data_IF_124242005230
#
_entry.id   IF_124242005230
#
_cell.length_a   1.000
_cell.length_b   1.000
_cell.length_c   1.000
_cell.angle_alpha   90.00
_cell.angle_beta   90.00
_cell.angle_gamma   90.00
#
_symmetry.space_group_name_H-M   'P 1'
#
loop_
_entity.id
_entity.type
_entity.pdbx_description
1 polymer ?
#
# COMPACT_ATOMS: atom_id res chain seq x y z
N UNK A 1 -28.39 -29.08 21.61
CA UNK A 1 -28.46 -29.13 20.15
C UNK A 1 -28.19 -27.83 19.78
N UNK A 2 -27.12 -27.83 19.41
CA UNK A 2 -25.74 -27.02 18.86
C UNK A 2 -26.12 -26.25 17.38
N UNK A 3 -27.16 -25.11 17.49
CA UNK A 3 -27.06 -24.67 16.41
C UNK A 3 -25.84 -23.79 16.00
N UNK A 4 -25.35 -24.46 15.04
CA UNK A 4 -24.25 -24.28 13.78
C UNK A 4 -24.82 -22.69 13.22
N UNK A 5 -23.59 -21.96 14.08
CA UNK A 5 -23.71 -20.51 13.46
C UNK A 5 -22.97 -20.70 12.07
N UNK A 6 -23.44 -20.51 11.24
CA UNK A 6 -23.23 -20.08 9.58
C UNK A 6 -22.62 -18.36 9.58
N UNK A 7 -21.56 -18.36 9.46
CA UNK A 7 -20.39 -17.74 9.31
C UNK A 7 -21.44 -17.30 7.94
N UNK A 8 -21.59 -15.92 7.96
CA UNK A 8 -22.23 -15.55 6.55
C UNK A 8 -21.10 -14.96 6.26
N UNK A 9 -20.54 -15.76 5.13
CA UNK A 9 -19.75 -15.21 3.96
C UNK A 9 -19.86 -14.08 3.71
N UNK A 10 -18.75 -13.05 3.78
CA UNK A 10 -18.80 -11.67 3.73
C UNK A 10 -18.64 -11.36 1.96
N UNK A 11 -19.81 -11.60 1.27
CA UNK A 11 -19.71 -11.66 -0.33
C UNK A 11 -18.73 -10.26 -1.39
N UNK A 12 -19.06 -9.16 -0.20
CA UNK A 12 -18.32 -8.08 -0.35
C UNK A 12 -16.23 -8.58 -0.08
N UNK A 13 -16.49 -9.20 0.57
CA UNK A 13 -15.04 -9.28 1.19
C UNK A 13 -14.33 -10.77 -0.24
N UNK A 14 -15.10 -11.56 -0.59
CA UNK A 14 -14.83 -12.56 -1.67
C UNK A 14 -14.70 -11.62 -2.69
N UNK A 15 -15.89 -11.30 -3.38
CA UNK A 15 -15.37 -10.22 -4.37
C UNK A 15 -14.54 -9.47 -5.04
N UNK A 16 -13.99 -8.85 -3.63
CA UNK A 16 -12.45 -8.25 -3.43
C UNK A 16 -11.64 -9.04 -3.83
N UNK A 17 -11.79 -10.19 -3.08
CA UNK A 17 -9.95 -11.13 -3.10
C UNK A 17 -9.96 -11.36 -4.63
N UNK A 18 -11.45 -11.60 -4.99
CA UNK A 18 -11.58 -12.14 -6.95
C UNK A 18 -11.15 -11.29 -7.83
N UNK A 19 -11.63 -10.32 -7.63
CA UNK A 19 -10.81 -8.80 -7.91
C UNK A 19 -9.34 -8.70 -7.95
N UNK A 20 -9.15 -9.12 -6.80
CA UNK A 20 -7.35 -8.74 -7.03
C UNK A 20 -6.62 -9.87 -7.78
N UNK A 21 -6.84 -11.19 -7.51
CA UNK A 21 -6.68 -12.02 -8.06
C UNK A 21 -6.67 -11.82 -9.70
N UNK A 22 -8.15 -11.53 -10.16
CA UNK A 22 -7.56 -11.56 -11.68
C UNK A 22 -7.15 -10.12 -12.38
N UNK A 23 -7.29 -8.99 -11.84
CA UNK A 23 -6.40 -8.14 -12.12
C UNK A 23 -5.34 -8.05 -12.07
N UNK A 24 -4.97 -9.07 -11.18
CA UNK A 24 -3.47 -9.28 -11.00
C UNK A 24 -2.98 -10.25 -12.25
N UNK A 25 -3.62 -11.33 -12.72
CA UNK A 25 -3.38 -12.30 -13.60
C UNK A 25 -3.63 -11.72 -15.46
N UNK A 26 -4.26 -10.89 -15.66
CA UNK A 26 -4.52 -10.39 -16.51
C UNK A 26 -4.48 -8.91 -16.86
N UNK A 27 -4.03 -8.33 -15.95
CA UNK A 27 -4.06 -6.72 -16.11
C UNK A 27 -5.66 -5.70 -15.85
N UNK A 28 -5.40 -4.76 -15.14
CA UNK A 28 -6.68 -4.00 -15.11
C UNK A 28 -7.62 -4.18 -16.16
N UNK A 29 -6.80 -3.45 -17.53
CA UNK A 29 -7.75 -3.16 -18.68
C UNK A 29 -8.45 -4.26 -19.25
N UNK A 30 -7.70 -5.03 -19.44
CA UNK A 30 -8.29 -6.28 -19.68
C UNK A 30 -9.22 -7.29 -19.26
N UNK A 31 -9.32 -7.24 -17.77
CA UNK A 31 -10.33 -7.80 -16.44
C UNK A 31 -11.66 -7.02 -17.43
N UNK A 32 -12.31 -8.18 -17.38
CA UNK A 32 -13.95 -8.73 -17.54
C UNK A 32 -14.53 -8.78 -16.02
N UNK A 33 -15.68 -7.71 -15.56
CA UNK A 33 -16.24 -7.69 -14.36
C UNK A 33 -16.95 -9.57 -14.30
N UNK A 34 -17.54 -9.97 -15.27
CA UNK A 34 -18.01 -11.51 -15.79
C UNK A 34 -16.44 -12.55 -15.19
N UNK A 35 -15.34 -12.03 -15.19
CA UNK A 35 -14.40 -13.23 -14.93
C UNK A 35 -14.12 -13.08 -13.20
N UNK A 36 -14.44 -11.90 -12.77
CA UNK A 36 -14.08 -11.80 -11.50
C UNK A 36 -15.63 -12.53 -10.65
N UNK A 37 -16.90 -12.33 -11.21
CA UNK A 37 -17.75 -12.73 -10.80
C UNK A 37 -17.58 -14.63 -10.95
N UNK A 38 -17.18 -14.96 -11.39
CA UNK A 38 -16.84 -16.48 -11.68
C UNK A 38 -15.95 -16.90 -10.88
N UNK A 39 -14.28 -16.23 -10.19
CA UNK A 39 -13.42 -16.50 -9.68
C UNK A 39 -14.65 -16.56 -8.80
N UNK A 40 -15.28 -15.37 -7.88
CA UNK A 40 -16.22 -15.08 -6.82
C UNK A 40 -16.81 -16.38 -6.86
N UNK A 41 -17.15 -16.93 -7.49
CA UNK A 41 -18.08 -17.95 -7.59
C UNK A 41 -19.48 -17.50 -6.99
N UNK A 42 -19.95 -16.19 -8.10
CA UNK A 42 -21.30 -15.37 -7.50
C UNK A 42 -21.46 -15.54 -9.32
N UNK A 43 -22.93 -15.00 -9.10
CA UNK A 43 -23.83 -14.44 -10.03
C UNK A 43 -23.37 -13.13 -10.27
N UNK A 44 -23.07 -12.85 -12.08
CA UNK A 44 -22.69 -11.18 -12.16
C UNK A 44 -23.86 -10.32 -11.46
N UNK A 45 -24.95 -10.72 -11.69
CA UNK A 45 -25.91 -9.83 -11.08
C UNK A 45 -25.75 -9.52 -9.49
N UNK A 46 -24.96 -10.72 -8.59
CA UNK A 46 -24.73 -10.04 -7.04
C UNK A 46 -23.47 -9.39 -7.22
N UNK A 47 -22.58 -9.54 -8.35
CA UNK A 47 -21.96 -8.19 -7.95
C UNK A 47 -22.06 -6.92 -8.17
N UNK A 48 -22.90 -6.43 -9.20
CA UNK A 48 -23.48 -5.33 -9.58
C UNK A 48 -24.20 -4.88 -8.46
N UNK A 49 -24.98 -5.90 -7.42
CA UNK A 49 -25.30 -5.07 -6.16
C UNK A 49 -24.27 -4.35 -4.89
N UNK A 50 -23.02 -4.46 -5.09
CA UNK A 50 -22.05 -4.59 -4.09
C UNK A 50 -20.93 -3.32 -4.72
N UNK A 51 -20.86 -3.51 -6.20
CA UNK A 51 -20.10 -2.75 -6.63
C UNK A 51 -20.81 -1.98 -8.28
N UNK A 52 -20.66 -0.60 -8.31
CA UNK A 52 -21.86 -0.06 -9.77
C UNK A 52 -20.59 -0.44 -10.87
N UNK A 53 -19.54 -0.62 -11.28
CA UNK A 53 -18.81 -0.64 -12.07
C UNK A 53 -17.51 -1.57 -11.53
N UNK A 54 -16.16 -1.74 -12.99
CA UNK A 54 -15.13 -2.40 -12.06
C UNK A 54 -14.19 -0.92 -11.98
N UNK A 55 -14.21 -0.12 -12.07
CA UNK A 55 -13.80 1.24 -11.40
C UNK A 55 -14.33 1.31 -9.76
N UNK A 56 -15.34 1.21 -9.30
CA UNK A 56 -15.50 1.27 -8.26
C UNK A 56 -15.04 -0.12 -7.59
N UNK A 57 -14.99 -1.22 -7.84
CA UNK A 57 -14.61 -2.31 -7.31
C UNK A 57 -13.10 -1.97 -7.24
N UNK A 58 -12.21 -1.31 -7.94
CA UNK A 58 -10.72 -1.49 -7.93
C UNK A 58 -10.82 -0.30 -6.85
N UNK A 59 -11.62 1.06 -6.92
CA UNK A 59 -11.45 1.98 -5.75
C UNK A 59 -11.87 1.19 -4.11
N UNK A 60 -12.71 0.80 -4.63
CA UNK A 60 -13.16 -0.36 -3.27
C UNK A 60 -11.54 -1.18 -2.39
N UNK A 61 -11.52 -2.14 -3.77
CA UNK A 61 -10.01 -2.61 -3.22
C UNK A 61 -8.93 -1.96 -2.39
N UNK A 62 -8.50 -0.68 -2.89
CA UNK A 62 -7.44 0.40 -2.68
C UNK A 62 -7.79 0.84 -1.37
N UNK A 63 -9.09 1.19 -0.77
CA UNK A 63 -9.21 1.63 0.13
C UNK A 63 -9.40 0.64 1.36
N UNK A 64 -9.97 -0.57 0.96
CA UNK A 64 -9.54 -1.75 1.74
C UNK A 64 -8.46 -1.76 1.95
N UNK A 65 -7.80 -2.15 1.42
CA UNK A 65 -6.10 -2.59 1.61
C UNK A 65 -5.27 -1.57 2.36
N UNK A 66 -5.62 -0.43 1.65
CA UNK A 66 -5.11 0.68 2.16
C UNK A 66 -5.46 0.93 3.46
N UNK A 67 -6.79 0.95 4.02
CA UNK A 67 -7.28 1.21 5.56
C UNK A 67 -6.82 -0.12 6.35
N UNK A 68 -6.98 -1.43 6.10
CA UNK A 68 -5.65 -2.44 6.75
C UNK A 68 -4.41 -2.03 6.99
N UNK A 69 -3.92 -1.83 6.09
CA UNK A 69 -2.21 -1.18 6.37
C UNK A 69 -2.21 -0.12 7.71
N UNK A 70 -2.98 1.06 7.25
CA UNK A 70 -3.01 2.33 8.06
C UNK A 70 -3.31 1.91 9.94
N UNK A 71 -4.51 0.79 9.83
CA UNK A 71 -4.83 0.52 11.23
C UNK A 71 -3.59 -0.75 11.64
N UNK A 72 -3.07 -1.30 10.69
CA UNK A 72 -2.01 -2.19 11.49
C UNK A 72 -1.13 -1.24 12.11
N UNK A 73 -0.41 0.23 11.22
CA UNK A 73 0.38 0.62 11.25
C UNK A 73 0.25 1.33 12.91
N UNK A 74 -1.14 2.11 12.93
CA UNK A 74 -1.43 2.81 13.76
C UNK A 74 -1.49 2.09 15.25
N UNK A 75 -2.34 0.92 15.19
CA UNK A 75 -2.21 -0.28 16.64
C UNK A 75 -0.75 -0.44 16.89
N UNK A 76 0.15 -0.62 15.65
CA UNK A 76 1.63 -1.10 16.15
C UNK A 76 2.76 0.04 16.72
N UNK A 77 2.10 0.94 16.17
CA UNK A 77 2.98 2.35 17.24
C UNK A 77 2.05 3.07 17.77
N UNK A 78 0.87 3.63 18.32
CA UNK A 78 0.61 3.86 19.13
C UNK A 78 1.07 3.98 20.93
N UNK A 79 1.92 3.12 21.26
CA UNK A 79 2.31 2.60 22.51
C UNK A 79 3.75 3.23 22.53
N UNK A 80 4.44 3.30 21.50
CA UNK A 80 5.89 3.55 21.18
C UNK A 80 6.09 5.56 21.04
N UNK A 81 7.29 5.59 21.89
CA UNK A 81 7.36 7.57 22.22
C UNK A 81 8.78 7.82 21.32
N UNK A 82 8.94 6.57 20.25
CA UNK A 82 10.39 6.73 19.80
C UNK A 82 9.72 7.06 18.41
N UNK A 83 10.04 8.19 17.93
CA UNK A 83 9.68 8.68 15.96
C UNK A 83 10.55 7.92 14.92
N UNK A 84 11.70 7.44 15.67
CA UNK A 84 12.93 6.71 14.56
C UNK A 84 11.97 4.87 14.67
N UNK A 85 11.77 4.52 16.00
CA UNK A 85 10.64 3.44 15.94
C UNK A 85 9.57 3.90 15.02
N UNK A 86 8.59 4.32 14.81
CA UNK A 86 7.64 4.53 14.26
C UNK A 86 7.47 4.02 12.92
N UNK A 87 8.70 5.35 12.37
CA UNK A 87 8.85 5.07 11.16
C UNK A 87 9.48 3.38 10.35
N UNK A 88 10.17 3.24 11.38
CA UNK A 88 11.02 1.37 11.34
C UNK A 88 9.57 0.82 11.03
N UNK A 89 8.95 0.72 12.33
CA UNK A 89 7.51 0.02 11.81
C UNK A 89 6.65 0.12 10.82
N UNK A 90 6.53 1.34 10.41
CA UNK A 90 5.77 1.41 9.52
C UNK A 90 6.49 1.09 7.91
N UNK A 91 7.32 1.19 7.65
CA UNK A 91 8.07 0.76 6.56
C UNK A 91 8.35 -0.84 6.50
N UNK A 92 8.70 -1.53 7.76
CA UNK A 92 8.32 -2.94 7.94
C UNK A 92 7.15 -3.16 7.56
N UNK A 93 5.74 -2.51 7.71
CA UNK A 93 4.54 -3.42 7.85
C UNK A 93 4.11 -3.44 6.18
N UNK A 94 4.67 -2.17 5.39
CA UNK A 94 4.38 -1.91 4.10
C UNK A 94 5.37 -3.15 3.28
N UNK A 95 6.83 -3.21 3.64
CA UNK A 95 7.36 -4.13 2.65
C UNK A 95 6.76 -5.61 3.29
N UNK A 96 6.20 -6.08 4.57
CA UNK A 96 6.05 -7.48 4.73
C UNK A 96 5.04 -7.24 3.92
N UNK A 97 4.11 -6.44 4.06
CA UNK A 97 2.62 -6.76 3.36
C UNK A 97 3.10 -7.39 1.53
N UNK A 98 3.59 -6.25 1.04
CA UNK A 98 4.33 -6.33 -0.51
C UNK A 98 5.04 -7.75 -0.72
N UNK A 99 5.29 -8.14 0.34
CA UNK A 99 6.70 -9.32 0.14
C UNK A 99 5.28 -10.75 -0.14
N UNK A 100 4.43 -10.57 1.15
CA UNK A 100 3.77 -11.35 1.18
C UNK A 100 2.61 -11.56 -0.21
N UNK A 101 2.18 -10.69 -0.26
CA UNK A 101 1.65 -10.62 -1.77
C UNK A 101 2.18 -9.12 -3.14
N UNK A 102 3.38 -9.84 -3.83
CA UNK A 102 3.31 -9.25 -4.47
C UNK A 102 2.62 -8.56 -5.36
N UNK A 103 1.64 -9.13 -5.64
CA UNK A 103 0.46 -8.77 -6.90
C UNK A 103 -0.33 -7.48 -6.50
N UNK A 104 -0.46 -7.40 -4.92
CA UNK A 104 -0.75 -6.02 -4.20
C UNK A 104 0.38 -5.27 -4.88
N UNK A 105 1.58 -5.20 -5.05
CA UNK A 105 2.72 -4.10 -5.19
C UNK A 105 2.25 -3.97 -7.19
N UNK A 106 2.51 -5.09 -7.74
CA UNK A 106 1.93 -4.73 -9.04
C UNK A 106 0.64 -3.62 -8.90
N UNK A 107 -0.26 -4.30 -8.61
CA UNK A 107 -1.48 -3.59 -9.35
C UNK A 107 -1.37 -2.41 -8.80
N UNK A 108 -0.50 -2.19 -7.23
CA UNK A 108 -0.51 -0.30 -6.51
C UNK A 108 0.06 0.17 -7.22
N UNK A 109 1.09 0.34 -7.73
CA UNK A 109 2.28 0.86 -8.55
C UNK A 109 2.24 0.80 -10.30
N UNK A 110 1.54 -0.40 -10.71
CA UNK A 110 1.94 0.06 -12.18
C UNK A 110 0.17 0.35 -13.34
N UNK A 111 -0.91 -0.60 -12.65
CA UNK A 111 -2.20 -0.20 -13.53
C UNK A 111 -2.68 0.74 -12.73
N UNK A 112 -2.21 1.50 -11.94
CA UNK A 112 -3.22 2.19 -10.90
C UNK A 112 -2.54 3.84 -11.59
N UNK A 113 -1.50 4.00 -11.26
CA UNK A 113 -1.15 5.27 -12.49
C UNK A 113 -0.93 5.41 -13.44
N UNK A 114 -1.38 4.26 -13.88
CA UNK A 114 -1.49 4.32 -15.62
C UNK A 114 -3.41 4.62 -16.04
N UNK A 115 -4.54 4.12 -15.14
CA UNK A 115 -5.74 4.58 -15.22
C UNK A 115 -6.23 6.28 -15.48
N UNK A 116 -7.07 6.35 -16.24
CA UNK A 116 -7.37 7.81 -16.77
C UNK A 116 -8.44 7.89 -15.34
N UNK A 117 -8.95 7.03 -14.67
CA UNK A 117 -9.77 6.95 -13.39
C UNK A 117 -8.94 7.32 -11.96
N UNK A 118 -7.96 7.03 -11.57
CA UNK A 118 -7.14 7.38 -10.89
C UNK A 118 -7.18 8.99 -10.91
N UNK A 119 -6.69 9.56 -11.87
CA UNK A 119 -6.39 10.66 -12.13
C UNK A 119 -7.75 11.54 -11.58
N UNK A 120 -8.64 10.97 -11.72
CA UNK A 120 -10.27 11.86 -11.91
C UNK A 120 -10.65 11.61 -10.37
N UNK A 121 -10.77 10.30 -10.11
CA UNK A 121 -11.92 9.68 -9.06
C UNK A 121 -11.35 9.30 -7.81
N UNK A 122 -9.35 9.11 -7.70
CA UNK A 122 -9.61 8.77 -6.54
C UNK A 122 -9.75 9.18 -5.22
N UNK A 123 -10.35 7.84 -4.50
CA UNK A 123 -10.31 8.59 -3.14
C UNK A 123 -8.81 8.76 -2.27
N UNK A 124 -8.28 9.84 -2.77
CA UNK A 124 -7.06 10.22 -2.27
C UNK A 124 -6.80 10.00 -1.07
N UNK A 125 -7.83 9.83 -0.39
CA UNK A 125 -8.06 9.92 1.31
C UNK A 125 -6.94 8.91 1.75
N UNK A 126 -7.31 7.28 1.93
CA UNK A 126 -6.19 6.61 2.28
C UNK A 126 -4.47 6.96 2.10
N UNK A 127 -3.99 7.06 0.61
CA UNK A 127 -2.94 7.01 0.50
C UNK A 127 -2.34 8.66 0.91
N UNK A 128 -3.46 9.83 1.52
CA UNK A 128 -2.94 11.09 1.82
C UNK A 128 -2.82 10.38 3.05
N UNK A 129 -3.95 9.90 4.15
CA UNK A 129 -3.51 9.03 5.25
C UNK A 129 -2.59 8.77 5.64
N UNK A 130 -1.98 7.88 4.98
CA UNK A 130 -0.85 7.05 4.96
C UNK A 130 0.80 8.42 5.04
N UNK A 131 0.19 9.21 4.09
CA UNK A 131 1.45 10.04 3.48
C UNK A 131 1.73 11.39 5.36
N UNK A 132 0.27 11.67 5.15
CA UNK A 132 -0.07 12.28 6.85
C UNK A 132 0.63 11.58 7.75
N UNK A 133 0.43 10.74 7.91
CA UNK A 133 0.73 9.84 9.28
C UNK A 133 2.56 10.09 9.10
N UNK A 134 3.32 9.77 7.75
CA UNK A 134 4.50 9.96 8.15
C UNK A 134 4.66 11.57 8.50
N UNK A 135 4.07 13.04 8.00
CA UNK A 135 4.33 14.27 8.61
C UNK A 135 4.43 14.10 10.35
N UNK A 136 2.67 13.61 10.34
CA UNK A 136 2.42 12.94 12.37
C UNK A 136 3.73 12.69 13.04
N UNK A 137 4.72 11.96 12.75
CA UNK A 137 5.77 11.05 13.19
C UNK A 137 6.93 11.78 13.21
N UNK A 138 7.35 13.22 12.22
CA UNK A 138 8.31 13.61 11.64
C UNK A 138 7.85 15.25 12.48
N UNK A 139 6.98 15.72 13.11
CA UNK A 139 6.54 16.76 13.38
C UNK A 139 6.53 16.09 15.33
N UNK A 140 6.20 14.73 15.49
CA UNK A 140 6.92 14.52 16.94
C UNK A 140 8.13 14.75 17.16
N UNK A 141 8.30 14.04 16.31
CA UNK A 141 10.19 14.29 16.09
C UNK A 141 11.15 15.67 16.37
N UNK A 142 10.39 16.40 15.60
CA UNK A 142 10.81 18.04 15.74
C UNK A 142 10.88 18.30 17.24
N UNK A 143 9.22 18.21 18.04
CA UNK A 143 8.78 18.58 18.99
C UNK A 143 9.15 18.01 20.08
N UNK A 144 9.71 16.98 19.86
CA UNK A 144 11.10 16.16 21.06
C UNK A 144 12.47 16.47 20.98
N UNK A 145 13.05 16.90 20.27
CA UNK A 145 14.25 17.17 19.72
C UNK A 145 15.09 16.59 19.14
N UNK A 146 14.41 15.50 18.26
CA UNK A 146 15.17 13.75 17.56
C UNK A 146 15.81 14.38 16.67
N UNK A 147 14.66 15.33 15.86
CA UNK A 147 14.89 15.71 14.14
C UNK A 147 15.47 17.47 14.70
N UNK A 148 16.18 17.87 13.33
CA UNK A 148 16.14 19.05 13.44
C UNK A 148 15.27 20.10 13.25
N UNK A 149 15.40 21.12 13.84
CA UNK A 149 14.32 22.16 14.00
C UNK A 149 13.81 22.80 12.68
N UNK A 150 14.74 23.03 11.80
CA UNK A 150 14.44 23.70 10.45
C UNK A 150 13.88 22.94 9.22
N UNK A 151 13.46 21.27 9.92
CA UNK A 151 13.36 20.20 8.92
C UNK A 151 11.72 20.68 8.39
N UNK A 152 11.83 20.64 6.82
CA UNK A 152 10.51 21.24 6.32
C UNK A 152 9.87 19.37 6.78
N UNK A 153 8.65 19.34 7.15
CA UNK A 153 8.29 18.37 7.49
C UNK A 153 7.17 17.28 5.96
N UNK A 154 6.88 19.08 5.32
CA UNK A 154 5.71 18.51 4.27
C UNK A 154 6.82 18.29 3.17
N UNK A 155 7.73 18.82 3.01
CA UNK A 155 8.49 18.08 2.16
C UNK A 155 9.53 16.93 2.17
N UNK A 156 9.78 16.34 3.34
CA UNK A 156 10.16 15.28 3.90
C UNK A 156 9.12 14.47 3.62
N UNK A 157 8.39 14.36 3.92
CA UNK A 157 7.41 13.12 3.72
C UNK A 157 6.98 12.97 2.45
N UNK A 158 7.33 13.98 1.13
CA UNK A 158 6.77 13.49 0.18
C UNK A 158 8.20 13.06 -0.76
N UNK A 159 9.26 13.62 0.02
CA UNK A 159 10.81 12.35 -0.47
C UNK A 159 10.77 11.10 0.27
N UNK A 160 10.01 11.31 1.80
CA UNK A 160 10.09 9.71 1.63
C UNK A 160 9.35 8.42 1.05
N UNK A 161 8.18 8.99 0.91
CA UNK A 161 6.79 8.23 0.15
C UNK A 161 7.52 8.03 -0.97
N UNK A 162 8.39 9.60 -1.21
CA UNK A 162 8.37 9.13 -3.45
C UNK A 162 9.48 7.92 -3.27
N UNK A 163 10.69 7.81 -2.94
CA UNK A 163 11.62 7.21 -2.31
C UNK A 163 11.65 5.72 -2.11
N UNK A 164 10.51 5.13 -1.06
CA UNK A 164 9.85 4.27 -1.11
C UNK A 164 8.79 3.61 -2.73
N UNK A 165 8.27 4.58 -2.91
CA UNK A 165 7.76 4.13 -3.95
C UNK A 165 8.24 4.20 -5.08
N UNK A 166 9.17 4.55 -5.29
CA UNK A 166 10.66 4.67 -6.29
C UNK A 166 11.32 2.72 -5.79
N UNK A 167 11.40 2.49 -4.90
CA UNK A 167 11.89 1.20 -4.14
C UNK A 167 10.95 0.26 -4.98
N UNK A 168 9.78 0.31 -4.62
CA UNK A 168 8.76 -0.61 -4.80
C UNK A 168 8.71 -0.86 -6.30
N UNK A 169 9.16 -0.02 -7.25
CA UNK A 169 8.53 -0.04 -8.51
C UNK A 169 10.19 -0.42 -9.03
N UNK A 170 10.94 -0.66 -8.87
CA UNK A 170 12.37 -0.95 -9.28
C UNK A 170 12.32 -2.43 -8.53
N UNK A 171 11.86 -2.68 -7.04
CA UNK A 171 11.52 -4.61 -6.57
C UNK A 171 10.65 -5.10 -7.31
N UNK A 172 9.68 -4.55 -7.85
CA UNK A 172 8.65 -5.06 -8.74
C UNK A 172 8.83 -5.70 -10.51
N UNK A 173 9.34 -4.41 -11.12
CA UNK A 173 10.08 -4.39 -12.47
C UNK A 173 11.38 -5.14 -12.37
N UNK A 174 12.18 -5.20 -11.34
CA UNK A 174 12.98 -6.47 -11.56
C UNK A 174 13.15 -8.03 -11.87
N UNK A 175 11.51 -8.70 -11.51
CA UNK A 175 11.97 -10.00 -11.54
C UNK A 175 10.92 -9.79 -12.57
N UNK A 176 10.28 -8.65 -13.31
CA UNK A 176 9.01 -9.10 -14.27
C UNK A 176 10.33 -9.43 -15.99
N UNK A 177 11.25 -8.76 -15.82
CA UNK A 177 12.40 -8.77 -16.91
C UNK A 177 13.27 -9.70 -16.88
N UNK A 178 13.26 -10.81 -17.39
CA UNK A 178 13.89 -12.09 -16.91
C UNK A 178 15.54 -11.87 -17.65
N UNK A 179 15.82 -10.88 -18.69
CA UNK A 179 16.72 -10.80 -19.50
C UNK A 179 18.04 -8.99 -18.60
N UNK A 180 17.12 -8.15 -18.08
CA UNK A 180 17.62 -7.21 -17.57
C UNK A 180 17.93 -7.24 -15.98
N UNK A 181 18.08 -8.43 -15.48
CA UNK A 181 18.21 -8.99 -14.19
C UNK A 181 19.12 -8.20 -13.72
N UNK A 182 20.39 -7.28 -13.88
CA UNK A 182 21.83 -7.25 -12.86
C UNK A 182 21.27 -6.00 -12.31
N UNK A 183 20.67 -5.14 -13.49
CA UNK A 183 20.52 -3.56 -12.42
C UNK A 183 19.56 -3.41 -11.15
N UNK A 184 18.83 -4.05 -11.18
CA UNK A 184 17.68 -3.72 -10.22
C UNK A 184 17.36 -5.08 -8.97
N UNK A 185 18.75 -6.04 -9.07
CA UNK A 185 18.35 -7.17 -8.08
C UNK A 185 19.03 -6.77 -7.25
N UNK A 186 18.16 -6.16 -6.33
CA UNK A 186 18.30 -6.14 -4.85
C UNK A 186 17.19 -6.44 -3.58
N UNK A 187 17.22 -6.52 -2.47
CA UNK A 187 16.11 -6.94 -1.29
C UNK A 187 15.58 -5.78 -0.97
N UNK A 188 14.28 -6.06 -0.90
CA UNK A 188 13.28 -4.93 -0.58
C UNK A 188 13.88 -4.55 0.95
N UNK A 189 14.01 -5.47 1.80
CA UNK A 189 15.13 -5.81 3.16
C UNK A 189 15.60 -4.34 2.71
N UNK A 190 16.95 -5.03 2.30
CA UNK A 190 18.28 -3.86 2.29
C UNK A 190 17.72 -2.85 2.03
N UNK A 191 16.94 -2.59 1.01
CA UNK A 191 16.54 -0.91 0.30
C UNK A 191 15.96 -0.02 1.06
N UNK A 192 14.66 -0.81 1.71
CA UNK A 192 14.10 -0.33 3.53
C UNK A 192 14.75 -0.43 4.25
N UNK A 193 16.29 -1.12 4.41
CA UNK A 193 16.98 -0.64 5.31
C UNK A 193 18.00 1.17 5.29
N UNK A 194 18.45 0.78 4.04
CA UNK A 194 18.88 1.98 3.39
C UNK A 194 18.69 3.27 3.43
N UNK A 195 17.20 2.81 3.04
CA UNK A 195 16.11 4.50 2.95
C UNK A 195 16.49 4.87 4.59
N UNK A 196 15.93 4.19 5.33
CA UNK A 196 15.65 4.26 6.66
C UNK A 196 17.07 5.35 7.27
N UNK A 197 18.48 4.13 7.20
CA UNK A 197 19.61 5.18 7.35
C UNK A 197 20.08 6.21 6.67
N UNK A 198 19.40 6.79 5.36
CA UNK A 198 19.73 7.57 4.84
C UNK A 198 19.14 9.15 5.61
N UNK A 199 17.22 8.73 5.77
CA UNK A 199 16.99 9.49 6.72
C UNK A 199 17.33 10.12 7.83
N UNK A 200 17.88 8.94 8.56
CA UNK A 200 17.55 8.95 9.93
C UNK A 200 19.00 9.90 10.06
N UNK A 201 19.97 9.83 9.30
CA UNK A 201 20.96 11.07 8.98
C UNK A 201 20.83 12.02 8.64
N UNK A 202 19.88 12.31 7.80
CA UNK A 202 19.22 13.45 6.77
C UNK A 202 18.31 14.36 8.04
N UNK A 203 17.65 13.48 8.69
CA UNK A 203 16.65 14.37 9.62
C UNK A 203 17.20 14.59 11.24
N UNK A 204 18.34 14.25 11.57
CA UNK A 204 18.86 14.60 12.61
C UNK A 204 20.10 15.73 12.07
N UNK A 205 19.81 16.91 12.59
CA UNK A 205 20.48 17.64 12.54
C UNK A 205 22.60 17.21 12.73
N UNK A 206 23.29 18.38 12.18
CA UNK A 206 24.83 18.17 13.09
C UNK A 206 24.46 18.62 14.22
N UNK A 207 25.13 17.97 15.49
CA UNK A 207 25.68 18.51 16.66
C UNK A 207 26.22 19.53 16.80
#
# INVERSE_FOLDING_TARGET
MFRSEKRTVDKRAVILDAALKTFVKRGYPETRVSEIASEAKVAEGTLYNYFKNKEDLLLALFDEKWGGIIDDIRTKIIRLDDPNKKLKIMFSVVVRLFRKDRHLAEIFLVDVKQSSIFMKNYPVNRVVEFIDLIEEILEEGKRKGIYRKDLDTHVAKMIIFGAAQGILLSWVLSESAAEKKKLFKFSLYRAAKTLREIFKTGLVGEK
#
